data_IF_212707375524
#
_entry.id   IF_212707375524
#
_cell.length_a   1.000
_cell.length_b   1.000
_cell.length_c   1.000
_cell.angle_alpha   90.00
_cell.angle_beta   90.00
_cell.angle_gamma   90.00
#
_symmetry.space_group_name_H-M   'P 1'
#
loop_
_entity.id
_entity.type
_entity.pdbx_description
1 polymer ?
#
# COMPACT_ATOMS: atom_id res chain seq x y z
N UNK A 1 11.90 17.15 20.32
CA UNK A 1 10.78 16.01 19.67
C UNK A 1 11.13 15.10 18.51
N UNK A 2 11.14 14.18 18.42
CA UNK A 2 11.85 13.65 17.38
C UNK A 2 10.52 13.17 16.75
N UNK A 3 10.22 13.94 15.46
CA UNK A 3 9.06 13.19 14.44
C UNK A 3 9.57 11.90 13.90
N UNK A 4 8.68 10.79 14.20
CA UNK A 4 8.95 9.65 13.53
C UNK A 4 9.45 9.63 11.76
N UNK A 5 10.19 9.11 11.31
CA UNK A 5 10.41 8.95 9.74
C UNK A 5 10.07 7.59 9.10
N UNK A 6 8.85 7.72 8.36
CA UNK A 6 8.74 6.77 7.57
C UNK A 6 9.30 6.57 6.00
N UNK A 7 9.19 5.60 5.61
CA UNK A 7 9.75 5.07 3.77
C UNK A 7 8.49 4.16 3.14
N UNK A 8 8.79 4.90 1.90
CA UNK A 8 7.71 3.97 1.55
C UNK A 8 8.48 2.89 0.67
N UNK A 9 8.02 1.62 1.01
CA UNK A 9 8.51 0.40 0.06
C UNK A 9 6.83 -0.14 -0.85
N UNK A 10 8.09 -1.09 -1.70
CA UNK A 10 6.99 -1.37 -2.39
C UNK A 10 7.63 -2.90 -3.37
N UNK A 11 7.33 -3.74 -3.84
CA UNK A 11 7.58 -5.18 -4.08
C UNK A 11 7.79 -4.97 -5.54
N UNK A 12 7.16 -3.93 -6.96
CA UNK A 12 7.46 -3.90 -7.80
C UNK A 12 7.27 -2.02 -8.42
N UNK A 13 7.79 -1.72 -9.02
CA UNK A 13 7.49 -0.26 -9.18
C UNK A 13 8.08 -0.07 -10.53
N UNK A 14 7.82 0.61 -11.79
CA UNK A 14 8.36 1.16 -12.63
C UNK A 14 9.81 1.91 -12.56
N UNK A 15 11.03 1.93 -13.26
CA UNK A 15 12.11 2.24 -13.06
C UNK A 15 12.20 3.86 -12.52
N UNK A 16 11.16 4.63 -13.44
CA UNK A 16 10.84 6.32 -13.30
C UNK A 16 10.20 6.21 -11.70
N UNK A 17 9.17 5.19 -10.73
CA UNK A 17 8.70 5.84 -9.98
C UNK A 17 9.50 6.14 -8.71
N UNK A 18 9.43 7.67 -7.69
CA UNK A 18 9.86 8.11 -7.08
C UNK A 18 9.92 7.11 -5.77
N UNK A 19 10.32 5.66 -5.75
CA UNK A 19 10.10 5.06 -4.81
C UNK A 19 11.60 4.10 -4.77
N UNK A 20 12.20 4.41 -3.52
CA UNK A 20 13.41 4.14 -3.09
C UNK A 20 13.75 2.64 -2.77
N UNK A 21 12.80 2.07 -1.62
CA UNK A 21 12.76 0.65 -1.27
C UNK A 21 12.03 0.12 -2.04
N UNK A 22 12.40 -1.02 -2.73
CA UNK A 22 11.84 -1.67 -3.72
C UNK A 22 12.45 -3.18 -4.01
N UNK A 23 11.73 -4.48 -4.27
CA UNK A 23 11.66 -6.00 -4.07
C UNK A 23 10.99 -6.32 -3.07
N UNK A 24 11.27 -7.32 -2.07
CA UNK A 24 10.82 -8.76 -1.31
C UNK A 24 10.64 -7.56 -0.13
N UNK A 25 9.02 -7.40 0.33
CA UNK A 25 8.98 -6.51 1.86
C UNK A 25 10.12 -6.65 3.03
N UNK A 26 10.13 -7.71 2.95
CA UNK A 26 10.61 -8.52 4.46
C UNK A 26 12.43 -7.79 4.20
N UNK A 27 13.36 -7.43 3.11
CA UNK A 27 13.82 -7.31 2.60
C UNK A 27 13.97 -5.32 2.89
N UNK A 28 12.97 -5.04 1.88
CA UNK A 28 12.70 -3.18 2.05
C UNK A 28 12.70 -3.24 3.93
N UNK A 29 11.99 -4.05 4.57
CA UNK A 29 11.60 -3.61 5.83
C UNK A 29 13.16 -3.35 6.78
N UNK A 30 14.24 -4.35 6.80
CA UNK A 30 15.28 -4.42 6.70
C UNK A 30 16.00 -3.16 6.58
N UNK A 31 16.21 -3.32 5.10
CA UNK A 31 17.13 -2.15 4.48
C UNK A 31 16.13 -0.83 5.55
N UNK A 32 15.10 -0.43 5.27
CA UNK A 32 14.59 0.79 6.25
C UNK A 32 15.04 1.24 8.05
N UNK A 33 15.33 -0.32 8.24
CA UNK A 33 16.32 -0.18 9.49
C UNK A 33 17.71 0.08 9.56
N UNK A 34 18.45 -0.14 8.71
CA UNK A 34 19.61 -0.08 8.65
C UNK A 34 19.76 1.69 7.99
N UNK A 35 18.97 2.06 7.51
CA UNK A 35 19.00 3.64 7.18
C UNK A 35 18.14 4.61 8.45
N UNK A 36 17.62 3.85 9.24
CA UNK A 36 17.21 4.41 10.29
C UNK A 36 16.08 5.05 10.42
N UNK A 37 15.28 4.52 9.53
CA UNK A 37 13.87 4.81 9.48
C UNK A 37 13.21 4.61 10.52
N UNK A 38 11.88 4.79 11.10
CA UNK A 38 11.10 4.08 12.38
C UNK A 38 9.95 3.24 11.96
N UNK A 39 9.77 3.58 10.20
CA UNK A 39 8.36 2.54 9.89
C UNK A 39 8.30 2.89 8.57
N UNK A 40 7.75 1.90 8.17
CA UNK A 40 7.56 1.75 6.89
C UNK A 40 6.29 2.19 6.02
N UNK A 41 5.75 2.70 5.03
CA UNK A 41 4.51 2.61 4.34
C UNK A 41 4.63 1.61 3.06
N UNK A 42 3.69 0.82 3.55
CA UNK A 42 3.82 -0.08 2.38
C UNK A 42 2.83 -0.16 1.47
N UNK A 43 3.23 -0.42 -0.30
CA UNK A 43 2.21 -0.20 -1.38
C UNK A 43 1.61 -1.57 -1.62
N UNK A 44 0.60 -1.83 -1.70
CA UNK A 44 0.52 -3.19 -2.05
C UNK A 44 -0.55 -3.41 -3.63
N UNK A 45 0.07 -4.31 -4.05
CA UNK A 45 -0.49 -4.41 -5.40
C UNK A 45 -1.48 -5.24 -5.52
N UNK A 46 -1.36 -6.35 -5.03
CA UNK A 46 -2.41 -7.70 -4.67
C UNK A 46 -2.81 -8.05 -3.48
N UNK A 47 -3.78 -8.16 -2.71
CA UNK A 47 -3.77 -8.59 -1.13
C UNK A 47 -3.32 -10.08 -0.96
N UNK A 48 -4.24 -10.76 -2.01
CA UNK A 48 -3.79 -12.29 -1.97
C UNK A 48 -1.94 -12.84 -2.11
N UNK A 49 -0.93 -11.90 -2.53
CA UNK A 49 -0.03 -12.66 -2.77
C UNK A 49 0.92 -11.07 -1.50
N UNK A 50 0.30 -10.99 -0.66
CA UNK A 50 1.02 -10.18 0.39
C UNK A 50 1.20 -11.24 1.43
N UNK A 51 3.08 -11.28 1.52
CA UNK A 51 3.52 -12.40 2.65
C UNK A 51 3.46 -11.55 3.92
N UNK A 52 2.14 -12.36 4.69
CA UNK A 52 2.38 -11.58 5.52
C UNK A 52 2.74 -12.17 6.78
N UNK A 53 3.17 -13.33 6.82
CA UNK A 53 4.17 -13.81 8.03
C UNK A 53 5.59 -13.58 7.91
N UNK A 54 6.18 -13.22 6.78
CA UNK A 54 7.14 -12.78 6.16
C UNK A 54 7.58 -11.49 6.74
N UNK A 55 6.33 -10.52 6.41
CA UNK A 55 6.85 -9.05 6.68
C UNK A 55 5.93 -8.85 8.41
N UNK A 56 5.21 -9.75 9.11
CA UNK A 56 5.15 -9.80 10.75
C UNK A 56 6.85 -10.26 11.56
N UNK A 57 7.31 -10.72 10.65
CA UNK A 57 8.81 -11.60 11.03
C UNK A 57 9.75 -10.83 10.82
N UNK A 58 9.91 -9.83 9.79
CA UNK A 58 10.89 -8.94 9.83
C UNK A 58 10.43 -7.62 10.85
N UNK A 59 9.00 -7.32 10.95
CA UNK A 59 8.68 -6.16 11.85
C UNK A 59 9.02 -6.46 13.42
N UNK A 60 9.25 -7.52 13.74
CA UNK A 60 9.37 -8.21 14.76
C UNK A 60 10.75 -8.22 15.18
N UNK A 61 11.87 -8.61 13.85
CA UNK A 61 13.23 -8.61 13.84
C UNK A 61 14.17 -7.31 14.11
N UNK A 62 13.24 -6.22 13.30
CA UNK A 62 13.89 -4.80 13.14
C UNK A 62 13.27 -4.38 14.97
N UNK A 63 11.76 -4.50 15.16
CA UNK A 63 10.97 -3.16 15.82
C UNK A 63 10.50 -2.37 14.81
N UNK A 64 10.62 -2.19 13.93
CA UNK A 64 9.71 -1.38 12.84
C UNK A 64 8.22 -1.37 13.12
N UNK A 65 7.51 -0.34 12.67
CA UNK A 65 6.44 -0.16 12.41
C UNK A 65 5.94 0.10 11.29
N UNK A 66 4.69 -0.35 10.76
CA UNK A 66 3.75 0.06 9.56
C UNK A 66 3.38 1.13 9.57
N UNK A 67 4.01 2.49 9.13
CA UNK A 67 3.12 3.85 8.72
C UNK A 67 1.74 3.53 8.10
N UNK A 68 1.45 2.77 7.06
CA UNK A 68 -0.09 2.82 6.47
C UNK A 68 0.40 1.88 5.27
N UNK A 69 -0.89 1.01 5.29
CA UNK A 69 -1.14 0.36 3.70
C UNK A 69 -1.63 1.25 3.14
N UNK A 70 -1.12 1.46 1.52
CA UNK A 70 -1.74 2.25 0.88
C UNK A 70 -1.78 1.70 -0.40
N UNK A 71 -3.00 2.26 -1.20
CA UNK A 71 -3.93 1.69 -1.93
C UNK A 71 -4.08 2.33 -3.52
N UNK A 72 -3.33 3.18 -3.80
CA UNK A 72 -3.26 3.48 -5.43
C UNK A 72 -2.34 3.05 -6.16
N UNK A 73 -2.16 2.16 -6.12
CA UNK A 73 -1.70 1.15 -6.90
C UNK A 73 -2.36 0.32 -7.37
N UNK A 74 -4.13 0.02 -6.92
CA UNK A 74 -4.96 -0.75 -7.44
C UNK A 74 -5.43 -0.19 -9.39
N UNK A 75 -5.52 1.25 -8.65
CA UNK A 75 -5.77 2.18 -10.02
C UNK A 75 -4.71 2.28 -11.23
N UNK A 76 -3.53 2.24 -10.95
CA UNK A 76 -2.45 2.96 -11.51
C UNK A 76 -1.99 0.99 -12.00
N UNK A 77 -2.21 0.23 -11.86
CA UNK A 77 -1.41 -1.20 -12.48
C UNK A 77 -2.72 -2.07 -12.97
N UNK A 78 -3.99 -1.76 -12.34
CA UNK A 78 -5.25 -2.80 -12.40
C UNK A 78 -6.19 -1.87 -12.90
N UNK A 79 -6.19 -0.79 -12.76
CA UNK A 79 -7.28 -0.11 -13.81
C UNK A 79 -8.56 0.41 -12.83
N UNK A 80 -8.50 -0.33 -11.47
CA UNK A 80 -9.67 -0.58 -10.41
C UNK A 80 -10.05 0.62 -9.77
N UNK A 81 -11.43 1.36 -9.71
CA UNK A 81 -11.56 2.25 -9.04
C UNK A 81 -12.88 2.31 -8.47
N UNK A 82 -13.12 2.64 -7.03
CA UNK A 82 -14.24 3.17 -6.41
C UNK A 82 -15.70 3.82 -7.36
N UNK A 83 -15.08 4.89 -7.86
CA UNK A 83 -15.42 6.11 -8.53
C UNK A 83 -15.79 5.57 -10.09
N UNK A 84 -15.50 4.59 -11.07
CA UNK A 84 -15.59 3.98 -11.86
C UNK A 84 -17.20 4.13 -12.18
N UNK A 85 -16.97 4.44 -13.66
CA UNK A 85 -18.89 4.49 -14.28
C UNK A 85 -19.21 3.30 -14.24
N UNK A 86 -18.41 2.10 -14.56
CA UNK A 86 -18.32 0.84 -14.87
C UNK A 86 -18.98 -0.24 -13.19
N UNK A 87 -20.31 -0.48 -13.45
CA UNK A 87 -20.39 -1.39 -11.93
C UNK A 87 -19.69 -2.25 -11.50
N UNK A 88 -19.30 -3.46 -12.27
CA UNK A 88 -18.24 -4.46 -12.50
C UNK A 88 -16.93 -3.94 -11.86
N UNK A 89 -16.39 -3.49 -12.16
CA UNK A 89 -15.23 -2.20 -12.04
C UNK A 89 -15.10 -1.42 -10.42
N UNK A 90 -16.23 -1.09 -10.27
CA UNK A 90 -16.19 -0.68 -8.79
C UNK A 90 -16.44 -1.87 -7.62
N UNK A 91 -17.20 -2.63 -8.29
CA UNK A 91 -17.42 -4.11 -7.29
C UNK A 91 -15.88 -4.84 -7.04
N UNK A 92 -15.39 -4.80 -8.25
CA UNK A 92 -13.59 -5.83 -7.91
C UNK A 92 -13.11 -4.38 -7.09
N UNK A 93 -13.12 -3.23 -7.46
CA UNK A 93 -12.14 -2.03 -6.51
C UNK A 93 -12.61 -2.35 -5.06
N UNK A 94 -13.95 -2.30 -4.75
CA UNK A 94 -14.44 -2.67 -3.54
C UNK A 94 -14.14 -3.68 -2.17
N UNK A 95 -13.86 -5.06 -3.57
CA UNK A 95 -13.60 -5.95 -2.87
C UNK A 95 -12.38 -6.07 -2.47
N UNK A 96 -11.44 -5.80 -3.54
CA UNK A 96 -9.78 -5.19 -3.34
C UNK A 96 -9.57 -4.59 -2.01
N UNK A 97 -10.42 -3.07 -1.67
CA UNK A 97 -10.37 -2.59 -0.58
C UNK A 97 -10.58 -2.80 0.69
N UNK A 98 -11.63 -3.91 0.25
CA UNK A 98 -11.94 -5.06 2.20
C UNK A 98 -10.50 -5.53 2.20
N UNK A 99 -9.79 -6.53 1.09
CA UNK A 99 -8.82 -7.23 1.07
C UNK A 99 -7.52 -6.48 2.14
N UNK A 100 -7.05 -5.43 1.69
CA UNK A 100 -6.81 -4.06 2.05
C UNK A 100 -6.71 -3.71 3.82
N UNK A 101 -8.25 -3.48 3.66
CA UNK A 101 -8.54 -3.05 5.01
C UNK A 101 -8.00 -4.37 6.48
N UNK A 102 -8.29 -5.63 5.69
CA UNK A 102 -8.64 -6.96 6.89
C UNK A 102 -6.38 -7.01 6.45
N UNK A 103 -5.50 -6.55 5.93
CA UNK A 103 -4.24 -6.53 5.53
C UNK A 103 -3.46 -5.94 6.91
N UNK A 104 -4.83 -4.49 6.65
CA UNK A 104 -4.01 -3.65 7.51
C UNK A 104 -4.60 -3.45 9.21
N UNK A 105 -5.78 -3.98 9.41
CA UNK A 105 -5.98 -4.78 10.31
C UNK A 105 -5.02 -5.60 11.17
N UNK A 106 -4.83 -6.95 10.54
CA UNK A 106 -3.87 -7.46 10.91
C UNK A 106 -2.42 -7.08 11.13
N UNK A 107 -2.18 -6.26 10.62
CA UNK A 107 -0.48 -5.48 11.39
C UNK A 107 -0.88 -4.40 12.21
N UNK A 108 -2.37 -3.95 12.52
CA UNK A 108 -2.20 -2.96 13.38
C UNK A 108 -2.34 -1.26 12.88
N UNK A 109 -2.54 -1.29 11.50
CA UNK A 109 -2.28 -0.08 10.37
C UNK A 109 -3.41 0.66 10.09
N UNK A 110 -3.24 1.78 10.07
CA UNK A 110 -4.47 2.34 9.51
C UNK A 110 -4.00 2.08 7.67
N UNK A 111 -5.16 2.11 6.67
CA UNK A 111 -5.23 2.24 5.73
C UNK A 111 -5.27 3.64 4.91
N UNK A 112 -3.80 3.92 3.85
CA UNK A 112 -4.17 5.33 3.20
C UNK A 112 -4.68 4.94 1.66
N UNK A 113 -5.98 4.95 1.82
CA UNK A 113 -7.12 5.12 0.35
C UNK A 113 -6.35 6.64 -0.53
N UNK A 114 -5.96 6.10 -1.23
CA UNK A 114 -5.52 7.01 -2.00
C UNK A 114 -6.52 6.88 -3.45
N UNK A 115 -7.54 7.32 -3.61
CA UNK A 115 -8.56 7.26 -5.31
C UNK A 115 -8.17 8.02 -5.96
N UNK A 116 -7.43 7.64 -6.71
CA UNK A 116 -7.37 7.72 -8.09
C UNK A 116 -8.34 7.42 -9.24
N UNK A 117 -9.16 8.15 -10.12
CA UNK A 117 -10.07 7.94 -10.70
C UNK A 117 -10.49 9.59 -11.53
N UNK A 118 -10.78 8.87 -12.48
CA UNK A 118 -11.63 9.76 -13.51
C UNK A 118 -12.56 10.28 -12.73
N UNK A 119 -13.20 11.59 -12.50
CA UNK A 119 -14.63 12.02 -12.07
C UNK A 119 -15.24 12.05 -13.71
N UNK A 120 -15.99 11.25 -13.81
CA UNK A 120 -16.87 11.64 -15.35
C UNK A 120 -17.49 13.05 -15.12
N UNK A 121 -17.21 14.01 -15.69
CA UNK A 121 -18.02 15.24 -15.59
C UNK A 121 -19.62 15.10 -15.41
N UNK A 122 -19.86 15.63 -14.26
CA UNK A 122 -21.03 15.65 -13.69
C UNK A 122 -22.02 16.56 -14.90
N UNK A 123 -22.59 16.22 -15.87
CA UNK A 123 -23.53 16.49 -16.54
C UNK A 123 -24.68 17.18 -15.62
N UNK A 124 -24.93 18.28 -15.38
CA UNK A 124 -25.85 18.71 -14.49
C UNK A 124 -26.66 19.54 -15.79
N UNK A 125 -27.85 18.46 -16.02
CA UNK A 125 -28.79 18.94 -16.84
C UNK A 125 -29.89 19.67 -16.23
#
# INVERSE_FOLDING_TARGET
>A
MNNPLAITAIVHAAPEAPLVLRGELPQCIRQAKELGYDAVEIHVIEAPTFPMAEVKAALRETGLRISAIVTGRIFTERGLCITSPDPQNRAAAMAEMRDYIDIAAELGTPVAACAKGTVSAVTTD
#
